data_IF_430028713558
#
_entry.id   IF_430028713558
#
_cell.length_a   1.000
_cell.length_b   1.000
_cell.length_c   1.000
_cell.angle_alpha   90.00
_cell.angle_beta   90.00
_cell.angle_gamma   90.00
#
_symmetry.space_group_name_H-M   'P 1'
#
loop_
_entity.id
_entity.type
_entity.pdbx_description
1 polymer ?
#
# COMPACT_ATOMS: atom_id res chain seq x y z
N UNK A 1 45.62 -30.73 9.18
CA UNK A 1 45.69 -29.29 9.26
C UNK A 1 44.68 -28.50 8.17
N UNK A 2 44.92 -28.92 7.01
CA UNK A 2 44.56 -28.23 5.79
C UNK A 2 42.99 -28.66 5.48
N UNK A 3 42.31 -29.56 6.39
CA UNK A 3 41.03 -30.18 6.84
C UNK A 3 40.28 -29.35 7.42
N UNK A 4 40.67 -28.49 8.56
CA UNK A 4 40.05 -27.70 9.24
C UNK A 4 40.05 -26.19 8.79
N UNK A 5 41.24 -25.37 7.89
CA UNK A 5 41.09 -24.67 6.99
C UNK A 5 39.88 -24.13 6.38
N UNK A 6 39.86 -25.40 5.44
CA UNK A 6 39.20 -25.27 4.72
C UNK A 6 37.19 -25.14 4.90
N UNK A 7 37.31 -25.91 6.63
CA UNK A 7 35.98 -25.51 7.04
C UNK A 7 35.41 -24.40 7.54
N UNK A 8 36.73 -23.52 8.35
CA UNK A 8 36.68 -21.93 8.22
C UNK A 8 36.23 -21.36 7.05
N UNK A 9 36.79 -21.37 6.07
CA UNK A 9 36.45 -20.73 4.83
C UNK A 9 35.25 -20.91 3.78
N UNK A 10 34.51 -21.93 4.57
CA UNK A 10 33.27 -22.42 3.99
C UNK A 10 32.17 -21.72 4.88
N UNK A 11 32.25 -21.87 5.98
CA UNK A 11 31.47 -20.97 7.19
C UNK A 11 31.27 -19.62 6.82
N UNK A 12 32.91 -19.00 6.45
CA UNK A 12 32.64 -17.46 6.53
C UNK A 12 31.95 -17.06 5.32
N UNK A 13 32.47 -17.95 4.04
CA UNK A 13 31.49 -17.84 2.98
C UNK A 13 30.03 -17.81 2.98
N UNK A 14 29.66 -18.84 3.67
CA UNK A 14 28.35 -19.07 3.96
C UNK A 14 27.80 -17.77 4.72
N UNK A 15 28.14 -17.33 5.62
CA UNK A 15 27.60 -15.89 6.77
C UNK A 15 28.62 -14.30 5.56
N UNK A 16 28.98 -14.45 4.63
CA UNK A 16 28.77 -13.63 3.77
C UNK A 16 27.55 -13.54 2.46
N UNK A 17 27.13 -14.49 2.56
CA UNK A 17 26.03 -15.08 1.29
C UNK A 17 24.52 -14.44 1.99
N UNK A 18 24.66 -14.93 3.35
CA UNK A 18 23.65 -14.70 4.13
C UNK A 18 22.80 -13.41 4.51
N UNK A 19 24.12 -12.21 4.97
CA UNK A 19 24.62 -11.00 5.22
C UNK A 19 24.12 -10.36 3.76
N UNK A 20 24.29 -10.73 2.79
CA UNK A 20 23.75 -9.91 1.45
C UNK A 20 22.31 -9.75 1.01
N UNK A 21 21.71 -11.28 1.63
CA UNK A 21 20.46 -11.36 1.06
C UNK A 21 19.42 -10.74 2.33
N UNK A 22 19.74 -10.58 3.02
CA UNK A 22 19.37 -9.56 4.24
C UNK A 22 19.24 -8.13 3.83
N UNK A 23 20.49 -7.80 3.17
CA UNK A 23 20.60 -6.54 3.32
C UNK A 23 19.79 -5.80 1.63
N UNK A 24 19.66 -6.72 0.58
CA UNK A 24 18.44 -6.92 -0.55
C UNK A 24 17.31 -6.69 0.27
N UNK A 25 16.78 -7.60 0.96
CA UNK A 25 15.54 -7.42 1.59
C UNK A 25 15.36 -5.84 2.37
N UNK A 26 16.17 -5.74 3.04
CA UNK A 26 15.85 -4.48 3.71
C UNK A 26 15.96 -3.17 2.65
N UNK A 27 16.84 -3.18 1.69
CA UNK A 27 16.39 -2.25 0.28
C UNK A 27 15.34 -2.43 -0.54
N UNK A 28 14.58 -3.14 -0.74
CA UNK A 28 13.36 -3.19 -1.08
C UNK A 28 12.16 -2.21 -0.69
N UNK A 29 11.99 -3.04 0.78
CA UNK A 29 10.79 -1.88 1.55
C UNK A 29 11.30 -0.63 1.53
N UNK A 30 12.63 -0.32 1.81
CA UNK A 30 13.33 1.27 2.04
C UNK A 30 13.31 1.96 0.33
N UNK A 31 13.21 1.03 -0.32
CA UNK A 31 12.86 1.94 -1.84
C UNK A 31 11.48 2.28 -1.93
N UNK A 32 10.69 1.55 -1.67
CA UNK A 32 8.98 1.46 -1.70
C UNK A 32 8.90 2.42 -1.17
N UNK A 33 9.34 2.56 0.22
CA UNK A 33 9.18 4.00 1.03
C UNK A 33 8.99 5.25 0.30
N UNK A 34 10.67 5.22 0.23
CA UNK A 34 11.11 6.43 -1.26
C UNK A 34 10.65 6.66 -1.77
N UNK A 35 10.37 5.62 -2.82
CA UNK A 35 9.21 6.03 -3.74
C UNK A 35 7.69 6.47 -3.88
N UNK A 36 7.40 6.32 -2.45
CA UNK A 36 5.79 7.00 -2.38
C UNK A 36 5.84 7.93 -1.12
N UNK A 37 6.92 8.16 -0.57
CA UNK A 37 7.68 9.67 0.25
C UNK A 37 7.69 10.71 -1.05
N UNK A 38 8.47 10.33 -2.25
CA UNK A 38 9.61 11.53 -2.67
C UNK A 38 8.39 11.93 -3.97
N UNK A 39 7.94 10.88 -4.70
CA UNK A 39 6.76 10.81 -5.64
C UNK A 39 5.65 10.92 -5.81
N UNK A 40 5.05 11.50 -6.74
CA UNK A 40 3.40 11.20 -7.40
C UNK A 40 3.71 9.97 -8.01
N UNK A 41 3.06 8.39 -7.14
CA UNK A 41 3.02 7.37 -7.87
C UNK A 41 1.71 6.67 -8.59
N UNK A 42 1.39 6.60 -9.62
CA UNK A 42 0.51 5.92 -10.08
C UNK A 42 -0.17 4.56 -10.38
N UNK A 43 -1.16 3.79 -9.83
CA UNK A 43 -1.32 2.82 -9.52
C UNK A 43 -2.45 2.17 -10.85
N UNK A 44 -1.95 1.52 -11.67
CA UNK A 44 -3.63 0.37 -12.24
C UNK A 44 -3.27 -0.22 -11.73
N UNK A 45 -4.60 -1.05 -11.12
CA UNK A 45 -4.90 -2.42 -10.26
C UNK A 45 -5.75 -3.05 -10.57
N UNK A 46 -6.04 -4.30 -10.66
CA UNK A 46 -7.23 -4.79 -10.74
C UNK A 46 -7.00 -5.43 -9.44
N UNK A 47 -8.51 -5.11 -8.32
CA UNK A 47 -8.78 -6.20 -7.40
C UNK A 47 -9.70 -6.90 -6.93
N UNK A 48 -9.61 -8.05 -6.46
CA UNK A 48 -10.85 -8.67 -5.71
C UNK A 48 -10.95 -9.02 -4.07
N UNK A 49 -12.11 -8.78 -3.78
CA UNK A 49 -12.35 -9.44 -2.62
C UNK A 49 -13.54 -10.35 -2.30
N UNK A 50 -13.04 -11.60 -1.71
CA UNK A 50 -12.87 -12.75 -0.92
C UNK A 50 -13.31 -12.33 0.10
N UNK A 51 -14.91 -13.10 0.86
CA UNK A 51 -15.16 -13.13 1.95
C UNK A 51 -16.40 -14.37 2.31
N UNK A 52 -17.39 -13.92 3.38
CA UNK A 52 -18.85 -14.73 3.17
C UNK A 52 -19.91 -14.66 2.24
N UNK A 53 -19.77 -14.17 1.28
CA UNK A 53 -20.46 -13.79 0.00
C UNK A 53 -19.46 -13.87 -1.54
N UNK A 54 -20.58 -13.98 -2.15
CA UNK A 54 -19.85 -13.73 -3.35
C UNK A 54 -18.02 -12.84 -3.92
N UNK A 55 -17.30 -13.23 -4.94
CA UNK A 55 -16.48 -12.38 -4.89
C UNK A 55 -16.77 -11.41 -5.65
N UNK A 56 -15.84 -10.49 -5.25
CA UNK A 56 -16.50 -8.57 -6.24
C UNK A 56 -15.11 -8.12 -6.66
N UNK A 57 -14.97 -8.25 -7.73
CA UNK A 57 -14.14 -7.68 -8.51
C UNK A 57 -14.19 -6.36 -9.27
N UNK A 58 -12.97 -5.44 -9.20
CA UNK A 58 -12.40 -4.50 -10.17
C UNK A 58 -11.38 -4.03 -10.78
N UNK A 59 -11.54 -3.07 -10.85
CA UNK A 59 -10.35 -2.29 -11.21
C UNK A 59 -10.04 -0.67 -10.50
N UNK A 60 -9.23 -0.21 -10.46
CA UNK A 60 -9.12 1.55 -10.04
C UNK A 60 -7.74 2.22 -10.28
N UNK A 61 -7.71 2.94 -10.67
CA UNK A 61 -6.44 4.04 -10.29
C UNK A 61 -5.86 4.83 -9.24
N UNK A 62 -5.27 4.27 -8.84
CA UNK A 62 -4.64 5.40 -7.58
C UNK A 62 -3.45 6.46 -7.89
N UNK A 63 -3.48 7.42 -7.25
CA UNK A 63 -2.20 8.39 -7.26
C UNK A 63 -1.82 8.45 -5.66
N UNK A 64 -0.80 8.48 -5.38
CA UNK A 64 -0.37 8.24 -4.06
C UNK A 64 1.00 9.17 -4.31
N UNK A 65 0.86 10.06 -3.16
CA UNK A 65 1.95 11.17 -2.77
C UNK A 65 2.17 11.43 -1.53
N UNK A 66 3.00 10.72 -0.43
CA UNK A 66 3.12 11.04 1.24
C UNK A 66 2.32 10.38 1.82
N UNK A 67 1.19 11.29 2.77
CA UNK A 67 -0.40 11.10 2.94
C UNK A 67 -1.38 11.38 2.17
N UNK A 68 -1.01 12.20 0.74
CA UNK A 68 -2.10 12.61 -0.21
C UNK A 68 -2.61 11.36 -1.18
N UNK A 69 -3.72 10.92 -1.64
CA UNK A 69 -4.21 10.11 -2.45
C UNK A 69 -5.40 10.95 -3.38
N UNK A 70 -5.51 10.01 -4.57
CA UNK A 70 -6.72 9.83 -5.19
C UNK A 70 -6.96 8.97 -5.80
N UNK A 71 -7.99 8.16 -5.35
CA UNK A 71 -8.75 6.96 -5.96
C UNK A 71 -10.29 6.86 -6.84
N UNK A 72 -9.80 6.49 -7.97
CA UNK A 72 -11.01 6.20 -9.00
C UNK A 72 -10.46 4.76 -8.57
N UNK A 73 -11.90 4.10 -8.56
CA UNK A 73 -12.71 2.88 -8.93
C UNK A 73 -13.65 2.19 -7.88
N UNK A 74 -14.64 1.66 -8.71
CA UNK A 74 -15.79 1.30 -7.86
C UNK A 74 -16.86 1.86 -7.69
N UNK A 75 -17.31 2.89 -8.72
CA UNK A 75 -18.05 3.75 -8.97
C UNK A 75 -17.72 5.14 -7.86
N UNK A 76 -16.88 5.16 -7.19
CA UNK A 76 -15.97 5.96 -6.50
C UNK A 76 -15.05 6.83 -6.55
N UNK A 77 -14.76 8.20 -6.52
CA UNK A 77 -13.48 9.57 -6.64
C UNK A 77 -13.29 9.37 -4.95
N UNK A 78 -12.35 9.37 -4.32
CA UNK A 78 -12.40 9.65 -3.27
C UNK A 78 -10.87 10.12 -3.53
N UNK A 79 -10.61 11.14 -2.49
CA UNK A 79 -9.77 12.00 -2.27
C UNK A 79 -9.38 12.58 -1.28
N UNK A 80 -7.91 12.65 -1.08
CA UNK A 80 -7.10 12.77 0.71
C UNK A 80 -5.97 14.05 0.50
N UNK A 81 -5.92 14.77 0.72
CA UNK A 81 -4.88 16.05 0.33
C UNK A 81 -3.95 15.91 1.81
N UNK A 82 -3.98 14.82 2.48
CA UNK A 82 -3.21 14.43 3.63
C UNK A 82 -4.13 15.01 5.00
N UNK A 83 -5.17 15.73 5.00
CA UNK A 83 -5.42 16.04 6.56
C UNK A 83 -7.03 15.75 6.58
N UNK A 84 -7.52 16.60 5.15
CA UNK A 84 -9.45 15.75 5.15
C UNK A 84 -9.43 14.53 3.73
N UNK A 85 -10.20 13.79 3.72
CA UNK A 85 -10.98 12.47 3.01
C UNK A 85 -12.33 12.97 2.76
N UNK A 86 -12.54 13.12 1.05
CA UNK A 86 -13.78 12.89 0.13
C UNK A 86 -13.82 11.85 -0.44
N UNK A 87 -15.16 11.51 0.03
CA UNK A 87 -15.75 10.36 -0.65
C UNK A 87 -16.89 10.72 -1.97
N UNK A 88 -16.83 10.81 -2.88
CA UNK A 88 -17.32 11.41 -3.80
C UNK A 88 -18.26 10.25 -4.61
N UNK A 89 -19.12 10.33 -4.67
CA UNK A 89 -20.56 9.26 -5.69
C UNK A 89 -21.13 10.48 -6.65
N UNK A 90 -20.29 10.40 -7.65
CA UNK A 90 -20.89 11.53 -8.69
C UNK A 90 -22.74 10.94 -9.38
N UNK A 91 -22.33 9.54 -9.53
CA UNK A 91 -24.04 8.74 -9.39
C UNK A 91 -25.13 9.47 -8.85
N UNK A 92 -24.81 9.11 -7.29
CA UNK A 92 -25.73 9.56 -6.29
C UNK A 92 -25.88 11.02 -6.16
N UNK A 93 -25.03 12.11 -6.52
CA UNK A 93 -24.32 12.84 -5.85
C UNK A 93 -24.34 13.33 -4.57
N UNK A 94 -23.73 12.42 -4.02
CA UNK A 94 -23.09 12.42 -2.55
C UNK A 94 -21.86 12.41 -2.16
N UNK A 95 -21.53 13.14 -1.24
CA UNK A 95 -20.43 13.64 -0.46
C UNK A 95 -20.27 13.52 0.90
N UNK A 96 -19.12 12.47 1.79
CA UNK A 96 -18.99 12.26 2.78
C UNK A 96 -17.74 12.70 3.15
N UNK A 97 -17.23 13.86 3.90
CA UNK A 97 -16.06 14.41 4.15
C UNK A 97 -15.79 14.21 5.45
N UNK A 98 -14.54 13.21 5.68
CA UNK A 98 -14.04 12.85 6.97
C UNK A 98 -12.53 13.66 7.12
N UNK A 99 -12.27 13.42 8.63
CA UNK A 99 -10.85 13.56 8.83
C UNK A 99 -9.69 12.44 8.75
N UNK A 100 -8.95 12.85 7.83
CA UNK A 100 -7.72 11.18 7.92
C UNK A 100 -7.04 10.98 9.33
N UNK A 101 -7.66 9.82 9.79
CA UNK A 101 -6.85 9.14 11.23
C UNK A 101 -6.05 8.97 10.80
N UNK A 102 -4.91 9.21 11.84
CA UNK A 102 -3.87 8.90 11.30
C UNK A 102 -3.49 7.62 12.75
N UNK A 103 -2.49 6.91 12.65
CA UNK A 103 -2.33 6.02 13.82
C UNK A 103 -2.38 4.23 12.95
N UNK A 104 -2.35 3.54 13.66
CA UNK A 104 -2.57 1.84 13.21
C UNK A 104 -4.03 1.52 12.13
N UNK A 105 -5.03 2.58 12.84
CA UNK A 105 -6.17 2.48 12.24
C UNK A 105 -6.57 3.14 11.18
N UNK A 106 -5.91 4.22 10.71
CA UNK A 106 -6.13 5.06 9.86
C UNK A 106 -4.77 4.57 8.90
N UNK A 107 -4.13 3.70 8.11
CA UNK A 107 -3.61 2.84 7.82
C UNK A 107 -4.37 2.04 6.72
N UNK A 108 -5.73 1.43 6.93
CA UNK A 108 -6.30 0.65 6.34
C UNK A 108 -6.91 1.56 5.16
N UNK A 109 -7.58 2.87 5.69
CA UNK A 109 -7.93 3.53 5.37
C UNK A 109 -7.16 4.45 4.02
N UNK A 110 -5.50 4.32 4.56
CA UNK A 110 -5.01 5.43 3.30
C UNK A 110 -3.98 4.12 2.63
N UNK A 111 -3.95 3.98 1.22
CA UNK A 111 -3.06 3.27 1.20
C UNK A 111 -1.94 3.67 0.78
N UNK A 112 -1.73 5.36 0.33
CA UNK A 112 -0.19 6.25 0.75
C UNK A 112 0.79 5.88 1.65
N UNK A 113 -0.46 6.13 2.79
CA UNK A 113 0.49 5.85 4.18
C UNK A 113 0.59 4.59 4.61
N UNK A 114 0.03 3.37 4.06
CA UNK A 114 -0.13 1.87 4.45
C UNK A 114 1.18 2.02 3.44
N UNK A 115 1.71 1.78 2.28
CA UNK A 115 2.78 1.62 1.16
C UNK A 115 3.73 2.21 1.74
N UNK A 116 3.75 3.79 2.19
CA UNK A 116 5.03 4.64 2.53
C UNK A 116 5.68 4.19 3.82
N UNK A 117 4.95 3.48 4.96
CA UNK A 117 5.35 3.35 6.45
C UNK A 117 4.81 1.53 6.58
N UNK A 118 5.14 0.52 5.53
CA UNK A 118 4.98 -0.89 6.28
C UNK A 118 6.24 -1.26 7.50
N UNK A 119 7.20 -1.18 7.31
CA UNK A 119 8.09 -1.60 8.27
C UNK A 119 7.89 -0.59 9.64
N UNK A 120 6.87 0.38 9.87
CA UNK A 120 5.86 0.92 10.70
C UNK A 120 4.78 0.32 11.29
N UNK A 121 4.36 0.05 10.47
CA UNK A 121 2.90 -1.16 10.95
C UNK A 121 3.18 -2.48 11.10
N UNK A 122 4.28 -2.81 10.68
CA UNK A 122 4.17 -4.02 10.14
C UNK A 122 5.78 -4.95 10.71
N UNK A 123 6.01 -6.12 10.88
CA UNK A 123 7.23 -7.41 10.83
C UNK A 123 7.11 -7.79 9.36
N UNK A 124 8.34 -7.21 8.76
CA UNK A 124 8.20 -7.70 7.18
C UNK A 124 9.29 -9.44 7.66
N UNK A 125 8.99 -10.17 6.79
CA UNK A 125 9.48 -11.19 6.77
C UNK A 125 9.52 -11.71 5.28
N UNK A 126 10.74 -12.03 4.46
CA UNK A 126 10.94 -12.45 3.36
C UNK A 126 10.39 -14.15 3.43
N UNK A 127 9.93 -14.60 2.36
CA UNK A 127 8.95 -16.11 2.53
C UNK A 127 9.98 -16.50 1.03
N UNK A 128 9.85 -16.34 0.23
CA UNK A 128 11.06 -16.72 -1.29
C UNK A 128 10.82 -15.66 -2.29
N UNK A 129 12.33 -15.88 -2.75
CA UNK A 129 12.57 -14.76 -3.81
C UNK A 129 11.78 -13.11 -3.66
N UNK A 130 10.84 -12.68 -3.60
CA UNK A 130 10.71 -11.17 -3.93
C UNK A 130 8.96 -10.89 -3.32
N UNK A 131 9.31 -12.09 -2.88
CA UNK A 131 7.65 -12.33 -1.76
C UNK A 131 8.26 -12.45 -0.46
N UNK A 132 7.07 -10.95 0.48
CA UNK A 132 7.50 -10.77 1.99
C UNK A 132 6.03 -10.99 2.97
N UNK A 133 5.73 -11.47 3.78
CA UNK A 133 4.52 -11.49 4.39
C UNK A 133 4.82 -10.13 5.79
N UNK A 134 3.71 -9.91 5.55
CA UNK A 134 3.53 -8.81 6.91
C UNK A 134 2.51 -8.92 7.87
N UNK A 135 3.67 -9.11 8.92
CA UNK A 135 2.81 -9.51 10.14
C UNK A 135 2.70 -8.08 10.74
N UNK A 136 1.18 -8.12 11.21
CA UNK A 136 0.90 -6.50 11.70
C UNK A 136 1.60 -6.27 13.48
N UNK A 137 1.66 -5.21 14.00
CA UNK A 137 2.39 -5.18 15.31
C UNK A 137 1.32 -5.07 15.69
N UNK A 138 0.12 -4.65 15.55
CA UNK A 138 -0.87 -4.45 16.94
C UNK A 138 -1.89 -4.80 15.92
N UNK A 139 -2.82 -4.92 16.49
CA UNK A 139 -4.23 -5.39 16.25
C UNK A 139 -4.79 -4.45 15.53
N UNK A 140 -5.70 -4.84 14.60
CA UNK A 140 -6.27 -3.69 13.84
C UNK A 140 -7.35 -4.42 12.45
N UNK A 141 -7.46 -4.06 11.44
CA UNK A 141 -8.46 -4.44 10.71
C UNK A 141 -7.87 -5.75 9.88
N UNK A 142 -6.37 -5.38 9.57
CA UNK A 142 -5.12 -6.21 8.52
C UNK A 142 -4.98 -7.47 9.60
N UNK A 143 -5.05 -8.77 9.26
CA UNK A 143 -4.79 -10.01 10.23
C UNK A 143 -3.74 -10.19 9.53
N UNK A 144 -3.38 -10.26 8.46
CA UNK A 144 -2.05 -10.31 7.42
C UNK A 144 -2.16 -9.69 6.20
N UNK A 145 -1.05 -9.91 5.60
CA UNK A 145 -0.57 -9.33 4.78
C UNK A 145 0.46 -9.90 4.14
N UNK A 146 0.71 -10.22 2.29
CA UNK A 146 1.36 -10.42 1.16
C UNK A 146 1.70 -9.65 0.31
N UNK A 147 3.04 -8.77 0.22
CA UNK A 147 3.17 -8.53 -1.03
C UNK A 147 4.28 -8.80 -1.67
N UNK A 148 4.29 -8.59 -3.11
CA UNK A 148 5.47 -9.26 -4.19
C UNK A 148 5.91 -8.47 -5.28
N UNK A 149 7.12 -8.23 -5.42
CA UNK A 149 7.98 -7.41 -5.83
C UNK A 149 8.61 -8.04 -7.80
N UNK A 150 8.65 -7.08 -8.40
CA UNK A 150 8.75 -7.56 -9.65
C UNK A 150 10.56 -7.60 -9.74
N UNK A 151 11.22 -8.55 -10.28
CA UNK A 151 12.85 -7.99 -10.69
C UNK A 151 13.32 -6.78 -10.77
N UNK A 152 12.81 -5.31 -10.69
CA UNK A 152 13.18 -4.40 -10.60
C UNK A 152 13.14 -3.61 -9.52
N UNK A 153 12.04 -4.29 -8.48
CA UNK A 153 11.78 -3.71 -7.05
C UNK A 153 10.30 -3.17 -7.35
N UNK A 154 9.56 -2.79 -8.19
CA UNK A 154 7.86 -2.69 -8.60
C UNK A 154 7.22 -3.59 -7.70
N UNK A 155 6.52 -2.73 -7.14
CA UNK A 155 5.48 -3.79 -6.85
C UNK A 155 4.21 -4.30 -7.38
N UNK A 156 4.08 -5.79 -7.63
CA UNK A 156 3.27 -6.54 -8.37
C UNK A 156 2.12 -6.66 -7.76
N UNK A 157 2.29 -7.12 -6.76
CA UNK A 157 0.54 -7.33 -5.80
C UNK A 157 0.71 -7.51 -4.20
N UNK A 158 -0.17 -7.27 -3.83
CA UNK A 158 -0.88 -7.26 -2.74
C UNK A 158 -1.94 -8.22 -2.23
N UNK A 159 -1.97 -8.65 -1.01
CA UNK A 159 -2.92 -9.76 -0.42
C UNK A 159 -2.86 -9.41 1.08
N UNK A 160 -4.28 -8.77 1.31
CA UNK A 160 -4.77 -8.53 2.79
C UNK A 160 -5.90 -9.16 3.40
N UNK A 161 -5.88 -9.89 4.31
CA UNK A 161 -6.61 -10.64 5.16
C UNK A 161 -6.99 -9.67 6.61
N UNK A 162 -8.14 -9.64 6.32
CA UNK A 162 -8.77 -8.69 7.15
C UNK A 162 -9.66 -9.48 8.31
N UNK A 163 -9.95 -8.44 9.41
CA UNK A 163 -10.53 -9.10 10.98
C UNK A 163 -11.96 -9.61 10.80
N UNK A 164 -12.41 -9.12 9.52
CA UNK A 164 -13.54 -9.75 9.24
C UNK A 164 -14.11 -10.72 8.18
N UNK A 165 -12.58 -11.52 8.06
CA UNK A 165 -12.12 -12.84 7.74
C UNK A 165 -12.61 -12.45 5.98
N UNK A 166 -12.42 -11.31 5.37
CA UNK A 166 -12.23 -10.94 3.82
C UNK A 166 -11.20 -10.69 3.54
N UNK A 167 -10.78 -11.26 2.42
CA UNK A 167 -9.17 -11.65 2.09
C UNK A 167 -9.54 -10.75 0.15
N UNK A 168 -8.53 -9.46 0.24
CA UNK A 168 -8.37 -8.56 -0.44
C UNK A 168 -6.95 -8.84 -1.23
N UNK A 169 -7.06 -8.69 -2.54
CA UNK A 169 -5.84 -9.95 -3.29
C UNK A 169 -6.27 -8.23 -4.36
N UNK A 170 -5.09 -7.55 -4.68
CA UNK A 170 -4.51 -6.20 -5.65
C UNK A 170 -3.43 -7.03 -6.33
N UNK A 171 -3.76 -6.70 -7.71
CA UNK A 171 -2.15 -6.96 -8.58
C UNK A 171 -2.50 -5.50 -9.36
N UNK A 172 -0.74 -5.11 -9.58
CA UNK A 172 -0.30 -3.35 -10.01
C UNK A 172 -0.83 -4.40 -12.00
N UNK A 173 -0.72 -3.52 -12.35
CA UNK A 173 -0.72 -3.80 -14.11
C UNK A 173 0.23 -2.76 -14.50
N UNK A 174 0.27 -1.77 -14.16
CA UNK A 174 0.71 -0.65 -14.16
C UNK A 174 1.20 0.62 -12.92
N UNK A 175 2.27 0.66 -13.24
CA UNK A 175 3.14 2.11 -11.98
C UNK A 175 4.18 2.78 -12.75
N UNK A 176 4.15 3.93 -12.60
CA UNK A 176 4.26 4.67 -13.09
C UNK A 176 4.92 6.38 -12.25
N UNK A 177 5.73 6.91 -11.81
CA UNK A 177 6.50 7.62 -11.18
C UNK A 177 6.46 9.27 -11.40
N UNK A 178 6.17 10.47 -10.98
CA UNK A 178 6.88 11.92 -12.04
C UNK A 178 6.57 12.00 -10.51
N UNK A 179 7.28 13.62 -10.88
CA UNK A 179 7.38 14.72 -9.60
C UNK A 179 5.98 15.25 -8.65
N UNK A 180 6.24 14.97 -7.56
CA UNK A 180 4.83 15.39 -6.87
C UNK A 180 4.14 16.65 -7.32
N UNK A 181 3.31 16.88 -6.85
CA UNK A 181 2.21 17.52 -7.01
C UNK A 181 1.71 18.95 -5.94
N UNK A 182 1.81 19.92 -6.00
CA UNK A 182 0.50 20.05 -4.79
C UNK A 182 -0.57 19.52 -4.54
N UNK A 183 -0.56 19.94 -2.95
CA UNK A 183 -1.62 18.70 -1.99
C UNK A 183 -2.79 19.43 -2.71
N UNK A 184 -3.35 20.45 -2.89
CA UNK A 184 -4.81 20.97 -3.57
C UNK A 184 -4.82 20.26 -4.97
N UNK A 185 -4.35 19.47 -5.80
CA UNK A 185 -4.40 18.58 -6.29
C UNK A 185 -5.17 17.38 -6.57
N UNK A 186 -5.08 17.03 -5.33
CA UNK A 186 -5.32 15.74 -4.79
C UNK A 186 -7.17 16.20 -4.00
N UNK A 187 -7.75 17.80 -4.26
CA UNK A 187 -8.98 18.51 -3.49
C UNK A 187 -9.83 17.62 -4.93
N UNK A 188 -11.06 17.62 -4.37
CA UNK A 188 -12.33 17.41 -5.52
C UNK A 188 -12.12 18.56 -6.28
N UNK A 189 -12.18 18.38 -7.45
CA UNK A 189 -12.30 19.31 -9.00
C UNK A 189 -13.86 19.67 -8.80
N UNK A 190 -14.86 19.06 -8.58
CA UNK A 190 -16.20 19.06 -8.55
C UNK A 190 -16.92 20.02 -7.53
N UNK A 191 -17.54 20.86 -7.90
CA UNK A 191 -18.21 22.10 -6.55
C UNK A 191 -19.31 21.30 -6.26
N UNK A 192 -19.76 20.99 -5.06
CA UNK A 192 -20.32 20.40 -4.31
C UNK A 192 -21.71 21.93 -4.18
N UNK A 193 -22.53 21.95 -5.14
CA UNK A 193 -23.66 22.94 -4.96
C UNK A 193 -24.75 22.31 -4.64
N UNK A 194 -26.13 23.19 -4.71
CA UNK A 194 -27.50 22.62 -3.63
C UNK A 194 -27.94 21.14 -4.04
N UNK A 195 -27.47 20.56 -5.13
CA UNK A 195 -27.73 19.33 -5.77
C UNK A 195 -26.76 18.32 -5.22
N UNK A 196 -26.09 18.63 -4.56
CA UNK A 196 -25.36 17.42 -3.66
C UNK A 196 -25.85 17.09 -1.91
N UNK A 197 -25.75 15.89 -2.14
CA UNK A 197 -26.21 15.74 -0.31
C UNK A 197 -24.66 15.84 -0.01
N UNK A 198 -24.05 16.81 1.17
CA UNK A 198 -22.99 17.10 1.65
C UNK A 198 -22.92 16.39 2.71
N UNK A 199 -22.20 15.81 3.36
CA UNK A 199 -22.10 14.60 4.73
C UNK A 199 -20.83 15.10 5.49
N UNK A 200 -20.44 16.73 6.11
CA UNK A 200 -19.47 17.24 6.90
C UNK A 200 -19.34 16.16 8.15
N UNK A 201 -18.31 15.36 8.18
CA UNK A 201 -18.26 14.47 9.96
C UNK A 201 -16.70 15.18 10.13
N UNK A 202 -16.10 16.25 9.98
CA UNK A 202 -14.30 16.65 10.38
C UNK A 202 -15.44 17.15 11.78
#
# INVERSE_FOLDING_TARGET
MMKHILKYILIVFLSFVSGRLLAQEASMITRLYDTFSENLVTLEVDYSVKGGGPEVKGKAELQLQGKAYHIVGGGYDIYCDGESVWIVDQTSKEVIIESLTEGPEGYVTNPALLLSRLDEFFDVKSIAGRKYTLKPKTKGEITAAEVAFSPEGKLVSGVFTMSDGNAWTITVNKMTMAPQKPLTAFHPSVRFDKSWIVTDLR
#
